data_IF_901935308639
#
_entry.id   IF_901935308639
#
_cell.length_a   1.000
_cell.length_b   1.000
_cell.length_c   1.000
_cell.angle_alpha   90.00
_cell.angle_beta   90.00
_cell.angle_gamma   90.00
#
_symmetry.space_group_name_H-M   'P 1'
#
loop_
_entity.id
_entity.type
_entity.pdbx_description
1 polymer ?
#
# COMPACT_ATOMS: atom_id res chain seq x y z
N UNK A 1 -60.98 19.81 -45.94
CA UNK A 1 -60.51 18.35 -45.30
C UNK A 1 -59.10 17.87 -45.71
N UNK A 2 -58.29 18.02 -46.86
CA UNK A 2 -56.79 18.22 -46.86
C UNK A 2 -56.32 18.99 -45.95
N UNK A 3 -56.41 19.94 -45.59
CA UNK A 3 -55.65 20.71 -45.06
C UNK A 3 -55.27 20.27 -43.64
N UNK A 4 -56.23 19.67 -42.68
CA UNK A 4 -56.19 19.04 -41.26
C UNK A 4 -55.75 17.84 -41.71
N UNK A 5 -55.52 17.06 -42.45
CA UNK A 5 -54.99 16.09 -42.90
C UNK A 5 -53.34 16.45 -42.77
N UNK A 6 -53.27 17.26 -43.80
CA UNK A 6 -51.90 17.20 -43.93
C UNK A 6 -50.83 18.20 -42.10
N UNK A 7 -51.91 18.64 -41.79
CA UNK A 7 -51.84 19.15 -40.31
C UNK A 7 -51.21 18.31 -39.01
N UNK A 8 -52.69 16.68 -39.26
CA UNK A 8 -52.20 15.88 -38.73
C UNK A 8 -50.72 14.96 -38.69
N UNK A 9 -49.89 14.79 -40.25
CA UNK A 9 -49.20 14.69 -40.46
C UNK A 9 -47.57 15.49 -39.92
N UNK A 10 -47.60 16.65 -39.79
CA UNK A 10 -47.30 17.69 -39.55
C UNK A 10 -47.00 17.32 -37.77
N UNK A 11 -47.81 17.05 -37.57
CA UNK A 11 -47.92 16.82 -35.82
C UNK A 11 -47.43 15.15 -35.40
N UNK A 12 -47.69 14.22 -36.49
CA UNK A 12 -46.60 12.98 -35.75
C UNK A 12 -44.95 13.03 -36.36
N UNK A 13 -45.01 14.10 -36.88
CA UNK A 13 -42.81 13.77 -37.37
C UNK A 13 -42.49 14.88 -36.47
N UNK A 14 -43.35 15.46 -35.02
CA UNK A 14 -42.77 16.11 -33.96
C UNK A 14 -42.51 15.47 -32.45
N UNK A 15 -42.01 14.07 -32.68
CA UNK A 15 -41.66 13.35 -31.24
C UNK A 15 -40.60 14.25 -31.23
N UNK A 16 -40.39 14.91 -30.63
CA UNK A 16 -39.23 15.95 -29.68
C UNK A 16 -39.15 14.59 -28.66
N UNK A 17 -37.96 13.66 -28.88
CA UNK A 17 -37.12 13.02 -28.38
C UNK A 17 -36.40 14.25 -27.25
N UNK A 18 -36.47 13.82 -26.05
CA UNK A 18 -35.95 14.62 -25.40
C UNK A 18 -34.98 13.61 -25.24
N UNK A 19 -33.90 13.93 -25.84
CA UNK A 19 -32.40 13.45 -25.60
C UNK A 19 -32.04 13.25 -23.82
N UNK A 20 -32.23 12.66 -22.93
CA UNK A 20 -31.44 12.90 -21.42
C UNK A 20 -29.97 12.42 -21.77
N UNK A 21 -29.33 12.84 -20.75
CA UNK A 21 -28.03 12.81 -20.36
C UNK A 21 -28.03 12.87 -18.78
N UNK A 22 -26.58 12.89 -18.27
CA UNK A 22 -25.62 12.95 -17.21
C UNK A 22 -24.48 13.34 -16.85
N UNK A 23 -24.60 13.32 -15.67
CA UNK A 23 -23.10 14.40 -15.55
C UNK A 23 -22.21 13.32 -14.07
N UNK A 24 -21.28 13.32 -14.46
CA UNK A 24 -20.88 12.52 -13.61
C UNK A 24 -19.29 13.37 -13.08
N UNK A 25 -18.64 12.38 -11.27
CA UNK A 25 -17.53 13.31 -10.97
C UNK A 25 -16.57 12.17 -10.15
N UNK A 26 -15.39 12.21 -10.33
CA UNK A 26 -14.60 11.13 -9.69
C UNK A 26 -14.27 12.06 -8.20
N UNK A 27 -13.84 11.62 -7.77
CA UNK A 27 -14.04 12.41 -6.12
C UNK A 27 -12.87 11.77 -5.21
N UNK A 28 -11.92 12.98 -4.68
CA UNK A 28 -10.80 12.04 -3.75
C UNK A 28 -9.36 11.74 -4.15
N UNK A 29 -9.04 11.99 -5.74
CA UNK A 29 -8.07 12.00 -6.52
C UNK A 29 -6.83 12.77 -5.73
N UNK A 30 -5.97 11.97 -5.29
CA UNK A 30 -4.87 12.56 -4.44
C UNK A 30 -3.76 13.75 -5.57
N UNK A 31 -3.63 14.63 -4.54
CA UNK A 31 -2.81 15.76 -5.61
C UNK A 31 -1.24 15.20 -6.17
N UNK A 32 -0.76 14.91 -7.14
CA UNK A 32 0.74 14.66 -7.83
C UNK A 32 1.93 15.03 -6.48
N UNK A 33 1.50 16.16 -6.37
CA UNK A 33 2.69 16.60 -5.20
C UNK A 33 2.78 15.97 -3.94
N UNK A 34 1.20 15.14 -3.65
CA UNK A 34 1.25 14.36 -2.54
C UNK A 34 1.87 13.02 -2.26
N UNK A 35 1.94 12.16 -3.52
CA UNK A 35 2.34 10.78 -4.41
C UNK A 35 3.75 10.96 -3.81
N UNK A 36 4.24 12.09 -4.85
CA UNK A 36 5.94 12.27 -4.23
C UNK A 36 6.37 12.54 -2.89
N UNK A 37 6.08 13.24 -2.43
CA UNK A 37 6.50 13.59 -1.47
C UNK A 37 6.26 12.22 -0.06
N UNK A 38 4.84 12.05 -0.06
CA UNK A 38 4.72 10.92 1.13
C UNK A 38 5.08 9.92 1.00
N UNK A 39 5.20 9.24 -0.82
CA UNK A 39 5.34 7.66 -1.20
C UNK A 39 6.63 7.64 -1.85
N UNK A 40 7.43 8.91 -1.93
CA UNK A 40 8.73 8.74 -3.01
C UNK A 40 8.69 8.11 -4.08
N UNK A 41 7.50 8.31 -4.87
CA UNK A 41 6.94 7.36 -6.07
C UNK A 41 7.21 8.34 -7.12
N UNK A 42 8.31 7.95 -7.96
CA UNK A 42 7.96 9.11 -9.64
C UNK A 42 6.80 9.21 -9.95
N UNK A 43 6.15 9.79 -10.25
CA UNK A 43 4.50 10.13 -11.21
C UNK A 43 5.47 10.20 -12.30
N UNK A 44 5.68 9.46 -13.64
CA UNK A 44 5.96 9.66 -14.92
C UNK A 44 4.84 10.83 -15.74
N UNK A 45 3.74 11.28 -15.29
CA UNK A 45 2.85 11.89 -16.19
C UNK A 45 2.19 13.21 -15.21
N UNK A 46 2.50 13.60 -13.90
CA UNK A 46 2.64 14.76 -13.68
C UNK A 46 0.91 15.09 -13.32
N UNK A 47 0.81 16.36 -13.43
CA UNK A 47 -0.79 16.38 -13.04
C UNK A 47 -2.43 15.96 -14.37
N UNK A 48 -1.88 15.06 -15.62
CA UNK A 48 -2.36 14.68 -16.51
C UNK A 48 -3.47 13.63 -16.65
N UNK A 49 -3.78 13.36 -14.85
CA UNK A 49 -4.39 11.88 -14.63
C UNK A 49 -5.28 11.42 -15.17
N UNK A 50 -6.81 13.08 -15.44
CA UNK A 50 -7.61 13.25 -16.12
C UNK A 50 -7.63 12.09 -17.40
N UNK A 51 -6.37 12.56 -18.04
CA UNK A 51 -6.76 11.84 -19.44
C UNK A 51 -6.12 10.11 -19.67
N UNK A 52 -5.61 9.85 -18.24
CA UNK A 52 -5.27 8.45 -17.99
C UNK A 52 -6.65 7.79 -17.15
N UNK A 53 -7.63 7.63 -17.58
CA UNK A 53 -8.74 7.84 -16.70
C UNK A 53 -10.21 7.61 -18.10
N UNK A 54 -10.46 6.13 -18.53
CA UNK A 54 -11.39 6.56 -19.06
C UNK A 54 -12.83 6.06 -18.46
N UNK A 55 -13.67 6.44 -18.95
CA UNK A 55 -14.96 6.39 -18.85
C UNK A 55 -15.94 6.02 -20.26
N UNK A 56 -16.45 4.58 -20.44
CA UNK A 56 -17.05 4.13 -21.17
C UNK A 56 -18.33 3.61 -20.70
N UNK A 57 -19.61 3.95 -21.65
CA UNK A 57 -21.12 3.58 -21.73
C UNK A 57 -21.14 2.44 -22.54
N UNK A 58 -21.55 1.61 -22.41
CA UNK A 58 -21.88 0.47 -23.46
C UNK A 58 -23.50 0.12 -23.36
N UNK A 59 -24.03 0.29 -24.96
CA UNK A 59 -25.54 0.12 -24.76
C UNK A 59 -25.55 -1.21 -24.57
N UNK A 60 -26.61 -1.99 -23.54
CA UNK A 60 -26.89 -3.42 -23.53
C UNK A 60 -27.47 -4.37 -24.79
N UNK A 61 -27.41 -3.83 -25.93
CA UNK A 61 -27.48 -3.95 -27.64
C UNK A 61 -26.31 -3.96 -28.53
N UNK A 62 -25.17 -3.27 -27.75
CA UNK A 62 -24.03 -2.83 -28.68
C UNK A 62 -22.64 -2.80 -27.57
N UNK A 63 -21.77 -3.83 -28.03
CA UNK A 63 -20.22 -3.90 -28.23
C UNK A 63 -19.62 -2.18 -28.64
N UNK A 64 -20.16 -0.97 -28.89
CA UNK A 64 -19.63 -0.15 -29.46
C UNK A 64 -19.81 0.92 -28.22
N UNK A 65 -18.89 1.41 -27.43
CA UNK A 65 -18.97 1.95 -26.27
C UNK A 65 -19.41 3.54 -26.67
N UNK A 66 -20.16 4.39 -25.88
CA UNK A 66 -19.85 5.79 -25.87
C UNK A 66 -19.18 6.29 -25.19
N UNK A 67 -17.73 6.65 -25.47
CA UNK A 67 -16.81 6.87 -24.44
C UNK A 67 -16.90 8.51 -24.34
N UNK A 68 -16.85 9.23 -22.86
CA UNK A 68 -16.02 10.43 -22.85
C UNK A 68 -14.89 10.99 -22.28
N UNK A 69 -14.84 12.36 -22.44
CA UNK A 69 -13.46 12.74 -21.55
C UNK A 69 -14.06 13.53 -20.71
N UNK A 70 -13.03 13.08 -19.92
CA UNK A 70 -12.82 14.29 -18.25
C UNK A 70 -12.12 15.24 -18.22
N UNK A 71 -12.56 15.94 -17.50
CA UNK A 71 -12.09 17.14 -17.14
C UNK A 71 -10.94 17.54 -16.27
N UNK A 72 -10.42 18.78 -16.50
CA UNK A 72 -9.25 18.66 -14.99
C UNK A 72 -9.90 18.89 -13.78
N UNK A 73 -11.56 19.06 -13.74
CA UNK A 73 -11.72 18.92 -12.33
C UNK A 73 -12.38 17.40 -12.40
N UNK A 74 -11.84 16.57 -13.34
CA UNK A 74 -12.72 15.00 -12.89
C UNK A 74 -14.02 14.96 -12.80
N UNK A 75 -14.62 15.84 -14.06
CA UNK A 75 -16.12 15.59 -13.99
C UNK A 75 -16.10 15.27 -15.29
N UNK A 76 -17.11 14.28 -16.24
CA UNK A 76 -17.66 13.50 -17.03
C UNK A 76 -19.19 14.14 -17.47
N UNK A 77 -19.68 13.58 -18.72
CA UNK A 77 -21.01 13.86 -19.41
C UNK A 77 -20.93 13.21 -20.46
N UNK A 78 -22.10 12.78 -20.62
CA UNK A 78 -23.15 11.91 -21.82
C UNK A 78 -24.08 13.15 -21.74
N UNK A 79 -24.73 13.13 -23.40
CA UNK A 79 -25.19 13.67 -23.87
C UNK A 79 -26.34 13.03 -24.57
N UNK A 80 -27.20 13.19 -24.70
CA UNK A 80 -28.58 12.63 -25.70
C UNK A 80 -28.25 10.98 -25.64
N UNK A 81 -28.13 10.05 -24.44
CA UNK A 81 -28.81 9.02 -24.34
C UNK A 81 -30.22 8.64 -24.99
N UNK A 82 -30.69 7.60 -26.11
CA UNK A 82 -31.59 6.95 -26.25
C UNK A 82 -32.27 6.28 -25.03
N UNK A 83 -33.28 6.21 -24.73
CA UNK A 83 -33.92 5.56 -23.82
C UNK A 83 -34.15 3.63 -24.01
N UNK A 84 -32.98 3.00 -22.79
CA UNK A 84 -32.20 1.89 -22.59
C UNK A 84 -31.58 1.53 -21.41
N UNK A 85 -30.67 0.37 -21.35
CA UNK A 85 -30.35 0.19 -20.83
C UNK A 85 -28.58 0.14 -21.15
N UNK A 86 -27.85 0.65 -19.90
CA UNK A 86 -26.29 0.86 -20.40
C UNK A 86 -25.55 0.04 -19.53
N UNK A 87 -24.41 -0.03 -19.58
CA UNK A 87 -23.65 -0.43 -18.66
C UNK A 87 -22.07 0.28 -18.76
N UNK A 88 -22.08 1.21 -17.60
CA UNK A 88 -20.96 2.28 -17.45
C UNK A 88 -19.81 1.47 -16.75
N UNK A 89 -18.52 1.56 -17.42
CA UNK A 89 -17.59 1.28 -17.20
C UNK A 89 -16.38 2.34 -16.55
N UNK A 90 -15.62 2.69 -15.72
CA UNK A 90 -14.39 3.54 -15.07
C UNK A 90 -13.28 2.98 -14.90
N UNK A 91 -12.25 3.01 -15.69
CA UNK A 91 -11.36 2.31 -15.89
C UNK A 91 -10.16 3.63 -15.46
N UNK A 92 -9.63 3.25 -14.53
CA UNK A 92 -7.80 4.16 -15.33
C UNK A 92 -6.31 3.30 -15.30
N UNK A 93 -5.52 3.84 -15.33
CA UNK A 93 -4.39 3.67 -15.70
C UNK A 93 -3.14 3.66 -14.26
N UNK A 94 -3.96 4.98 -13.60
CA UNK A 94 -3.17 5.10 -11.92
C UNK A 94 -4.39 4.99 -10.70
N UNK A 95 -5.38 4.55 -11.41
CA UNK A 95 -6.00 4.55 -9.93
C UNK A 95 -6.80 3.14 -9.57
N UNK A 96 -7.53 2.96 -8.65
CA UNK A 96 -9.03 1.82 -8.79
C UNK A 96 -9.65 2.71 -7.97
N UNK A 97 -10.79 2.26 -7.62
CA UNK A 97 -11.93 3.14 -7.64
C UNK A 97 -12.93 2.18 -6.70
N UNK A 98 -13.71 2.44 -5.50
CA UNK A 98 -14.44 1.53 -4.80
C UNK A 98 -15.78 1.20 -5.56
N UNK A 99 -16.33 1.85 -6.36
CA UNK A 99 -17.19 1.16 -7.72
C UNK A 99 -16.87 1.77 -8.74
N UNK A 100 -16.11 1.29 -10.12
CA UNK A 100 -15.72 1.56 -11.41
C UNK A 100 -17.18 0.62 -12.37
N UNK A 101 -18.25 0.45 -12.05
CA UNK A 101 -19.36 -0.52 -12.90
C UNK A 101 -20.52 -0.33 -12.62
N UNK A 102 -21.14 0.67 -13.36
CA UNK A 102 -22.73 1.18 -12.47
C UNK A 102 -23.53 0.16 -14.18
N UNK A 103 -24.59 0.17 -13.69
CA UNK A 103 -26.07 -0.39 -14.64
C UNK A 103 -26.57 1.19 -14.33
N UNK A 104 -26.81 1.55 -15.75
CA UNK A 104 -27.68 2.99 -16.07
C UNK A 104 -28.59 2.61 -16.78
N UNK A 105 -30.09 3.17 -16.13
CA UNK A 105 -31.34 2.94 -17.42
C UNK A 105 -31.41 4.17 -17.49
N UNK A 106 -31.60 4.60 -18.82
CA UNK A 106 -32.31 5.91 -19.38
C UNK A 106 -33.27 5.53 -19.69
N UNK A 107 -34.47 6.79 -19.06
CA UNK A 107 -35.49 6.74 -20.19
C UNK A 107 -35.98 8.32 -20.34
N UNK A 108 -37.33 8.11 -21.09
CA UNK A 108 -37.10 10.00 -22.08
C UNK A 108 -36.83 11.12 -20.92
N UNK A 109 -37.25 11.14 -19.85
CA UNK A 109 -37.25 12.03 -18.24
C UNK A 109 -36.10 11.66 -17.42
N UNK A 110 -35.76 10.52 -17.18
CA UNK A 110 -34.85 10.48 -16.12
C UNK A 110 -34.09 9.30 -16.43
N UNK A 111 -32.71 9.63 -15.75
CA UNK A 111 -31.85 8.70 -15.95
C UNK A 111 -31.34 8.08 -14.40
N UNK A 112 -31.05 6.65 -14.17
CA UNK A 112 -30.84 6.00 -12.98
C UNK A 112 -29.98 5.18 -12.95
N UNK A 113 -28.96 5.89 -11.56
CA UNK A 113 -27.65 4.53 -11.49
C UNK A 113 -27.64 3.72 -10.84
N UNK A 114 -27.21 2.12 -10.59
CA UNK A 114 -27.01 1.79 -9.65
C UNK A 114 -25.53 0.79 -10.14
N UNK A 115 -25.02 0.32 -8.84
CA UNK A 115 -24.04 -0.40 -8.82
C UNK A 115 -24.12 -1.83 -9.35
N UNK A 116 -22.85 -2.04 -9.86
CA UNK A 116 -22.87 -3.64 -10.72
C UNK A 116 -21.85 -4.11 -10.95
N UNK A 117 -21.28 -4.89 -9.61
CA UNK A 117 -20.19 -5.63 -9.56
C UNK A 117 -19.85 -6.33 -10.78
N UNK A 118 -18.73 -6.67 -10.98
CA UNK A 118 -17.79 -7.53 -11.83
C UNK A 118 -18.13 -8.96 -11.77
N UNK A 119 -19.10 -9.88 -12.67
CA UNK A 119 -19.14 -11.67 -12.40
C UNK A 119 -20.68 -11.57 -11.73
N UNK A 120 -21.40 -10.51 -11.30
CA UNK A 120 -22.75 -10.53 -10.85
C UNK A 120 -24.17 -10.80 -11.59
N UNK A 121 -24.71 -11.37 -12.15
CA UNK A 121 -25.79 -11.72 -12.78
C UNK A 121 -26.64 -10.32 -12.33
N UNK A 122 -26.75 -9.98 -11.85
CA UNK A 122 -27.55 -9.08 -11.11
C UNK A 122 -26.87 -7.56 -10.50
N UNK A 123 -28.09 -6.41 -10.70
CA UNK A 123 -27.02 -5.13 -9.80
C UNK A 123 -27.93 -4.66 -8.86
N UNK A 124 -27.20 -3.68 -7.69
CA UNK A 124 -28.04 -3.51 -6.54
C UNK A 124 -28.69 -2.73 -6.79
N UNK A 125 -30.05 -3.22 -6.58
CA UNK A 125 -31.37 -2.47 -6.79
C UNK A 125 -31.23 -1.02 -5.61
N UNK A 126 -31.07 -1.22 -4.04
CA UNK A 126 -30.85 -0.43 -3.52
C UNK A 126 -29.84 0.40 -3.13
N UNK A 127 -28.87 0.37 -4.38
CA UNK A 127 -28.03 1.75 -4.68
C UNK A 127 -28.01 2.34 -5.36
N UNK A 128 -30.12 2.64 -5.81
CA UNK A 128 -30.63 3.67 -7.42
C UNK A 128 -29.93 4.82 -6.81
N UNK A 129 -29.44 5.85 -7.59
CA UNK A 129 -29.53 7.01 -7.73
C UNK A 129 -30.63 7.69 -8.81
N UNK A 130 -30.88 8.57 -8.46
CA UNK A 130 -31.73 9.37 -9.96
C UNK A 130 -30.58 10.51 -10.36
N UNK A 131 -29.99 10.49 -11.20
CA UNK A 131 -29.09 11.25 -11.95
C UNK A 131 -30.02 12.96 -12.76
N UNK A 132 -29.42 13.54 -11.92
CA UNK A 132 -29.43 14.99 -12.69
C UNK A 132 -28.38 16.06 -12.92
N UNK A 133 -29.18 17.28 -12.94
CA UNK A 133 -27.91 18.64 -12.92
C UNK A 133 -27.29 18.77 -11.27
N UNK A 134 -28.02 18.27 -10.63
CA UNK A 134 -27.90 18.43 -9.15
C UNK A 134 -27.44 17.71 -8.34
N UNK A 135 -27.59 16.15 -8.65
CA UNK A 135 -27.01 15.02 -8.32
C UNK A 135 -26.26 14.03 -9.15
N UNK A 136 -24.96 14.55 -9.56
CA UNK A 136 -24.43 13.60 -10.53
C UNK A 136 -23.85 12.19 -10.28
N UNK A 137 -23.31 11.74 -10.96
CA UNK A 137 -22.86 10.17 -10.45
C UNK A 137 -21.68 10.12 -9.82
N UNK A 138 -21.60 9.81 -8.68
CA UNK A 138 -20.28 10.38 -7.88
C UNK A 138 -19.25 9.04 -7.83
N UNK A 139 -18.01 8.63 -7.71
CA UNK A 139 -17.39 7.83 -8.57
C UNK A 139 -16.29 7.86 -7.03
N UNK A 140 -15.96 7.03 -6.17
CA UNK A 140 -14.91 7.43 -5.16
C UNK A 140 -13.86 7.20 -5.52
N UNK A 141 -12.89 7.53 -5.70
CA UNK A 141 -11.35 7.34 -5.27
C UNK A 141 -11.39 6.06 -4.31
N UNK A 142 -10.67 5.17 -4.18
CA UNK A 142 -10.44 4.15 -3.75
C UNK A 142 -8.60 3.79 -2.96
N UNK A 143 -7.78 3.91 -4.25
CA UNK A 143 -6.33 4.08 -4.21
C UNK A 143 -5.56 3.91 -5.69
N UNK A 144 -4.11 4.49 -5.53
CA UNK A 144 -3.63 4.42 -6.08
C UNK A 144 -2.81 2.73 -6.48
N UNK A 145 -2.85 2.62 -7.86
CA UNK A 145 -2.33 1.56 -8.47
C UNK A 145 -0.90 1.20 -8.45
N UNK A 146 -0.28 0.43 -7.92
CA UNK A 146 0.73 -0.30 -7.83
C UNK A 146 1.52 -1.36 -8.83
N UNK A 147 2.43 -0.67 -9.71
CA UNK A 147 2.57 -1.63 -10.89
C UNK A 147 3.93 -2.61 -10.53
N UNK A 148 4.65 -1.82 -9.81
CA UNK A 148 6.02 -2.03 -9.58
C UNK A 148 5.80 -2.68 -8.09
N UNK A 149 6.73 -3.82 -7.62
CA UNK A 149 6.59 -5.09 -6.79
C UNK A 149 8.03 -4.33 -6.36
N UNK A 150 7.94 -3.62 -4.94
CA UNK A 150 9.15 -3.35 -4.36
C UNK A 150 9.86 -5.19 -3.97
N UNK A 151 11.02 -5.34 -4.57
CA UNK A 151 12.24 -6.74 -3.96
C UNK A 151 12.41 -6.39 -2.74
N UNK A 152 12.41 -5.33 -2.35
CA UNK A 152 12.98 -5.24 -1.00
C UNK A 152 11.52 -5.16 0.08
N UNK A 153 11.72 -6.14 1.08
CA UNK A 153 11.47 -5.47 2.01
C UNK A 153 12.52 -4.05 2.97
N UNK A 154 11.68 -3.72 3.70
CA UNK A 154 12.39 -2.59 4.58
C UNK A 154 13.70 -3.28 4.95
N UNK A 155 14.88 -2.47 5.28
CA UNK A 155 16.28 -3.72 5.53
C UNK A 155 15.59 -3.84 7.02
N UNK A 156 15.36 -3.61 7.71
CA UNK A 156 14.39 -3.33 8.75
C UNK A 156 13.59 -4.97 8.74
N UNK A 157 12.74 -4.85 7.86
CA UNK A 157 11.76 -6.26 7.61
C UNK A 157 12.63 -7.34 7.06
N UNK A 158 14.37 -7.30 6.51
CA UNK A 158 14.70 -8.14 6.46
C UNK A 158 15.76 -8.58 7.77
N UNK A 159 16.15 -7.58 8.41
CA UNK A 159 16.52 -8.13 9.85
C UNK A 159 15.88 -8.91 10.71
N UNK A 160 14.57 -8.20 10.52
CA UNK A 160 13.37 -8.63 11.83
C UNK A 160 12.77 -10.16 10.81
N UNK A 161 13.19 -10.62 9.73
CA UNK A 161 12.96 -11.76 9.21
C UNK A 161 13.87 -12.66 8.92
N UNK A 162 15.47 -12.54 9.44
CA UNK A 162 16.53 -12.78 9.41
C UNK A 162 16.56 -14.33 10.19
N UNK A 163 17.47 -15.33 10.72
CA UNK A 163 17.70 -15.86 11.59
C UNK A 163 17.75 -15.89 12.68
N UNK A 164 18.47 -14.03 12.33
CA UNK A 164 18.97 -12.86 13.89
C UNK A 164 18.10 -12.49 14.25
N UNK A 165 16.37 -12.60 13.56
CA UNK A 165 15.17 -11.36 13.71
C UNK A 165 14.66 -11.67 15.27
N UNK A 166 15.32 -12.64 15.76
CA UNK A 166 14.40 -12.62 17.29
C UNK A 166 15.07 -11.53 18.24
N UNK A 167 16.23 -11.45 17.91
CA UNK A 167 17.33 -10.49 18.96
C UNK A 167 16.50 -8.59 18.47
N UNK A 168 16.28 -8.99 17.53
CA UNK A 168 16.07 -7.44 17.27
C UNK A 168 14.44 -7.13 17.54
N UNK A 169 13.44 -7.99 18.04
CA UNK A 169 12.13 -8.15 18.06
C UNK A 169 12.21 -7.77 19.58
N UNK A 170 13.40 -8.36 20.49
CA UNK A 170 13.57 -7.70 21.73
C UNK A 170 14.42 -6.60 22.22
N UNK A 171 13.48 -5.73 23.06
CA UNK A 171 14.34 -4.41 23.36
C UNK A 171 16.00 -4.78 24.08
N UNK A 172 15.73 -5.67 24.91
CA UNK A 172 17.04 -5.81 26.22
C UNK A 172 17.79 -7.09 25.16
N UNK A 173 17.48 -8.45 24.09
CA UNK A 173 18.27 -8.79 23.44
C UNK A 173 19.37 -8.33 22.22
N UNK A 174 18.75 -6.79 21.77
CA UNK A 174 19.03 -6.04 20.89
C UNK A 174 20.40 -5.50 21.25
N UNK A 175 19.73 -4.50 22.87
CA UNK A 175 20.92 -4.17 23.60
C UNK A 175 21.95 -4.81 24.07
N UNK A 176 22.15 -6.03 24.25
CA UNK A 176 22.73 -6.48 24.42
C UNK A 176 23.71 -7.07 23.78
N UNK A 177 23.09 -7.33 22.30
CA UNK A 177 23.77 -7.81 21.11
C UNK A 177 24.52 -6.59 20.61
N UNK A 178 24.36 -5.14 20.55
CA UNK A 178 24.92 -3.92 20.19
C UNK A 178 25.70 -4.05 20.86
N UNK A 179 25.99 -4.11 22.35
CA UNK A 179 27.40 -3.99 23.39
C UNK A 179 28.05 -5.13 22.90
N UNK A 180 27.77 -6.55 22.63
CA UNK A 180 28.74 -7.39 22.22
C UNK A 180 29.23 -6.89 20.60
N UNK A 181 28.82 -6.48 19.74
CA UNK A 181 29.13 -6.20 18.64
C UNK A 181 30.15 -4.91 18.38
N UNK A 182 29.74 -4.03 19.35
CA UNK A 182 30.90 -2.59 20.15
C UNK A 182 32.05 -3.77 20.70
N UNK A 183 32.01 -4.47 21.38
CA UNK A 183 33.59 -4.91 22.09
C UNK A 183 34.23 -5.47 21.26
N UNK A 184 33.52 -6.40 20.15
CA UNK A 184 34.20 -7.34 19.41
C UNK A 184 34.98 -6.45 18.22
N UNK A 185 33.86 -5.40 17.66
CA UNK A 185 34.53 -4.16 16.63
C UNK A 185 35.57 -3.44 16.95
N UNK A 186 35.27 -3.15 18.34
CA UNK A 186 36.11 -1.43 18.87
C UNK A 186 37.71 -2.11 18.51
N UNK A 187 38.19 -3.57 19.30
CA UNK A 187 40.02 -3.44 18.77
C UNK A 187 40.06 -3.13 17.33
N UNK A 188 39.95 -3.33 16.32
CA UNK A 188 39.57 -3.46 14.86
C UNK A 188 39.49 -1.44 14.45
N UNK A 189 38.10 -1.25 14.82
CA UNK A 189 38.34 0.43 14.49
C UNK A 189 39.83 0.91 14.73
N UNK A 190 40.15 0.48 16.80
CA UNK A 190 41.32 1.53 17.16
C UNK A 190 42.66 1.21 16.24
N UNK A 191 42.58 -0.16 15.81
CA UNK A 191 43.87 -0.52 15.27
C UNK A 191 43.78 0.19 13.50
N UNK A 192 42.75 0.42 13.09
CA UNK A 192 43.06 1.58 11.43
C UNK A 192 43.30 3.32 12.22
N UNK A 193 42.47 3.23 13.69
CA UNK A 193 42.37 5.02 13.69
C UNK A 193 43.31 5.45 14.34
N UNK A 194 43.67 4.76 14.99
CA UNK A 194 45.26 5.17 16.57
C UNK A 194 46.15 3.30 16.58
N UNK A 195 46.87 3.25 15.53
CA UNK A 195 47.86 1.91 15.49
C UNK A 195 48.74 2.11 17.24
N UNK A 196 49.49 3.36 17.35
CA UNK A 196 50.07 3.87 18.67
C UNK A 196 49.63 3.69 19.89
N UNK A 197 48.09 4.06 20.10
CA UNK A 197 47.19 3.58 20.90
C UNK A 197 46.65 1.78 21.40
N UNK A 198 46.93 1.28 20.21
CA UNK A 198 45.91 0.26 19.84
C UNK A 198 46.65 -1.12 20.64
N UNK A 199 48.67 -0.35 20.03
CA UNK A 199 49.87 -1.10 20.77
C UNK A 199 49.79 -0.66 22.21
N UNK A 200 49.72 0.26 23.23
CA UNK A 200 49.46 0.27 24.19
C UNK A 200 48.83 -0.16 24.96
N UNK A 201 47.36 -0.38 24.27
CA UNK A 201 46.96 -1.59 24.88
C UNK A 201 46.80 -2.97 24.96
N UNK A 202 47.29 -3.12 23.74
CA UNK A 202 47.91 -4.51 23.91
C UNK A 202 48.78 -5.10 24.84
N UNK A 203 49.82 -4.01 24.73
CA UNK A 203 51.12 -4.38 26.22
C UNK A 203 50.59 -4.28 27.40
N UNK A 204 49.57 -3.05 27.63
CA UNK A 204 48.67 -3.43 29.34
C UNK A 204 47.85 -5.09 29.34
N UNK A 205 47.58 -5.56 28.19
CA UNK A 205 46.51 -6.97 28.85
C UNK A 205 47.34 -7.92 28.77
N UNK A 206 48.68 -7.52 27.60
CA UNK A 206 49.58 -8.13 27.87
C UNK A 206 50.26 -8.57 29.36
N UNK A 207 50.62 -7.65 29.72
CA UNK A 207 51.20 -7.43 31.65
C UNK A 207 50.30 -7.71 32.54
N UNK A 208 48.95 -7.49 32.40
CA UNK A 208 47.87 -8.03 33.11
C UNK A 208 47.72 -9.37 33.44
N UNK A 209 48.41 -10.05 32.09
CA UNK A 209 47.65 -11.02 31.74
C UNK A 209 49.03 -12.35 32.10
N UNK A 210 50.27 -11.27 31.99
CA UNK A 210 51.34 -12.21 32.62
C UNK A 210 51.05 -12.14 34.34
N UNK A 211 50.83 -11.19 34.83
CA UNK A 211 50.29 -10.88 36.27
C UNK A 211 49.46 -11.75 36.80
N UNK A 212 48.52 -12.07 35.85
CA UNK A 212 47.79 -12.64 36.65
C UNK A 212 48.24 -14.40 36.69
N UNK A 213 48.71 -14.85 35.45
CA UNK A 213 49.69 -16.26 35.38
C UNK A 213 50.72 -16.40 36.51
N UNK A 214 51.46 -14.91 37.51
CA UNK A 214 52.42 -14.93 38.23
C UNK A 214 51.98 -15.04 39.28
N UNK A 215 50.61 -14.82 39.69
CA UNK A 215 50.00 -14.50 40.71
C UNK A 215 48.81 -15.85 41.31
N UNK A 216 48.90 -16.84 40.08
CA UNK A 216 48.32 -18.32 40.12
C UNK A 216 49.74 -19.09 40.34
N UNK A 217 50.93 -18.78 39.76
CA UNK A 217 51.76 -20.12 40.37
C UNK A 217 52.43 -19.93 41.68
N UNK A 218 52.13 -18.13 42.24
CA UNK A 218 52.86 -17.99 43.42
C UNK A 218 52.06 -18.82 44.64
N UNK A 219 50.42 -19.02 44.05
CA UNK A 219 49.35 -19.81 44.87
C UNK A 219 49.40 -20.86 45.05
N UNK A 220 50.03 -21.61 44.43
CA UNK A 220 50.49 -23.24 44.33
C UNK A 220 51.40 -23.91 44.76
N UNK A 221 52.39 -23.22 45.60
CA UNK A 221 53.42 -23.63 46.83
C UNK A 221 52.99 -24.42 47.54
N UNK A 222 53.56 -25.19 47.50
CA UNK A 222 53.30 -26.56 48.67
C UNK A 222 53.06 -26.07 50.49
N UNK A 223 52.37 -26.33 51.13
CA UNK A 223 52.09 -26.48 52.42
C UNK A 223 52.34 -27.60 53.15
N UNK A 224 53.40 -28.31 53.81
CA UNK A 224 54.15 -29.48 54.41
C UNK A 224 52.44 -29.87 55.05
N UNK A 225 51.69 -31.49 54.58
CA UNK A 225 51.49 -32.25 55.24
C UNK A 225 51.78 -32.77 56.48
N UNK A 226 51.33 -32.02 57.99
CA UNK A 226 51.38 -33.09 59.09
C UNK A 226 50.24 -33.38 59.34
N UNK A 227 49.92 -34.74 59.51
CA UNK A 227 48.77 -35.22 59.58
C UNK A 227 47.67 -35.11 60.53
N UNK A 228 46.57 -35.81 60.83
CA UNK A 228 46.01 -36.65 61.44
C UNK A 228 44.12 -37.18 61.22
N UNK A 229 43.79 -38.16 61.27
CA UNK A 229 42.42 -38.80 61.67
C UNK A 229 41.32 -38.34 60.35
N UNK A 230 41.08 -39.36 59.86
CA UNK A 230 39.65 -39.60 59.36
C UNK A 230 39.05 -40.86 60.32
N UNK A 231 37.73 -40.14 60.51
CA UNK A 231 36.90 -41.08 60.70
C UNK A 231 35.93 -41.40 60.11
N UNK A 232 35.50 -42.75 59.46
CA UNK A 232 34.54 -43.35 59.07
C UNK A 232 33.35 -43.66 58.95
N UNK A 233 32.72 -43.68 58.35
CA UNK A 233 31.10 -43.76 58.15
C UNK A 233 30.04 -42.72 58.22
N UNK A 234 29.10 -42.28 57.47
CA UNK A 234 27.56 -43.30 57.24
C UNK A 234 27.03 -43.15 56.10
N UNK A 235 26.49 -44.22 55.67
CA UNK A 235 25.80 -44.85 54.51
C UNK A 235 24.27 -44.45 54.51
N UNK A 236 23.67 -43.95 53.50
CA UNK A 236 22.46 -43.95 52.94
C UNK A 236 21.26 -44.13 53.65
N UNK A 237 20.03 -42.60 53.44
CA UNK A 237 18.26 -43.65 53.77
C UNK A 237 18.20 -42.35 53.07
N UNK A 238 17.76 -43.10 51.53
CA UNK A 238 16.04 -42.87 50.61
C UNK A 238 15.92 -41.74 50.50
#
# INVERSE_FOLDING_TARGET
MKLTIIIAYLFHCITLTLATGFKGKIQGIPEVNELFKTKNKIVPNGENYNNRIQVDLYPSDSFTPISTIIDSNYNFKFNSLQPGEYELIVNSYDFTFYNNRFKIIASDDSVIAYEHKLGENSYNVSSAVELNDKSPLVINYFATKEFYQYAGGSLKDMILNSPFGFVFKNRALTITFSICVAVMVAPYILKVVNPEFYAELNDIQTKVAQERLEKVEKAETPIKSTGANRPIGAKQRR
#
